data_IF_807018356838
#
_entry.id   IF_807018356838
#
_cell.length_a   1.000
_cell.length_b   1.000
_cell.length_c   1.000
_cell.angle_alpha   90.00
_cell.angle_beta   90.00
_cell.angle_gamma   90.00
#
_symmetry.space_group_name_H-M   'P 1'
#
loop_
_entity.id
_entity.type
_entity.pdbx_description
1 polymer ?
#
# COMPACT_ATOMS: atom_id res chain seq x y z
N UNK A 1 26.28 11.49 -36.27
CA UNK A 1 24.78 11.63 -36.58
C UNK A 1 23.38 11.11 -35.24
N UNK A 2 23.63 12.04 -34.37
CA UNK A 2 22.63 10.93 -33.17
C UNK A 2 21.92 11.77 -33.17
N UNK A 3 20.72 10.81 -33.22
CA UNK A 3 19.21 10.98 -33.34
C UNK A 3 18.37 10.79 -32.20
N UNK A 4 18.15 12.21 -31.55
CA UNK A 4 17.12 12.48 -30.28
C UNK A 4 16.24 11.70 -31.19
N UNK A 5 15.76 10.71 -30.10
CA UNK A 5 14.48 10.00 -30.04
C UNK A 5 13.89 10.73 -29.63
N UNK A 6 12.62 11.47 -29.81
CA UNK A 6 11.93 12.44 -28.94
C UNK A 6 11.03 11.69 -28.62
N UNK A 7 10.25 11.36 -27.30
CA UNK A 7 9.28 10.89 -26.79
C UNK A 7 7.76 11.76 -27.07
N UNK A 8 7.32 11.25 -28.37
CA UNK A 8 5.98 11.78 -28.62
C UNK A 8 4.84 12.07 -26.91
N UNK A 9 4.73 13.00 -26.96
CA UNK A 9 3.45 13.71 -25.72
C UNK A 9 2.08 12.59 -26.06
N UNK A 10 1.92 11.85 -24.82
CA UNK A 10 0.76 11.29 -24.73
C UNK A 10 -0.58 11.59 -25.72
N UNK A 11 -0.70 12.74 -25.90
CA UNK A 11 -1.97 13.48 -26.66
C UNK A 11 -2.61 13.31 -28.45
N UNK A 12 -0.91 13.17 -28.52
CA UNK A 12 -0.78 13.29 -30.28
C UNK A 12 -1.30 11.71 -30.73
N UNK A 13 -1.16 10.94 -29.74
CA UNK A 13 -1.16 9.20 -30.58
C UNK A 13 -2.30 8.44 -31.05
N UNK A 14 -3.04 8.47 -31.92
CA UNK A 14 -4.11 7.53 -32.43
C UNK A 14 -4.94 6.70 -31.81
N UNK A 15 -6.31 6.74 -32.02
CA UNK A 15 -7.01 6.56 -30.88
C UNK A 15 -6.99 4.27 -30.72
N UNK A 16 -5.82 4.34 -31.70
CA UNK A 16 -5.55 2.52 -31.53
C UNK A 16 -4.11 2.69 -31.70
N UNK A 17 -3.23 1.42 -31.19
CA UNK A 17 -2.09 1.03 -31.49
C UNK A 17 -1.39 1.10 -32.94
N UNK A 18 -0.02 1.40 -33.37
CA UNK A 18 0.38 1.75 -34.35
C UNK A 18 1.24 0.58 -34.95
N UNK A 19 1.59 0.52 -36.37
CA UNK A 19 1.99 -0.78 -36.65
C UNK A 19 3.05 -0.48 -37.58
N UNK A 20 4.46 -1.26 -37.04
CA UNK A 20 5.97 -1.16 -37.44
C UNK A 20 5.70 -1.41 -38.92
N UNK A 21 6.80 -1.37 -39.83
CA UNK A 21 7.56 -1.77 -40.94
C UNK A 21 7.19 -2.74 -41.34
N UNK A 22 7.52 -3.74 -40.47
CA UNK A 22 7.10 -5.28 -40.80
C UNK A 22 5.77 -5.71 -40.07
N UNK A 23 5.15 -5.13 -39.85
CA UNK A 23 3.52 -5.27 -39.41
C UNK A 23 3.37 -5.89 -38.03
N UNK A 24 3.89 -5.59 -37.56
CA UNK A 24 4.16 -5.72 -36.16
C UNK A 24 3.37 -4.63 -35.51
N UNK A 25 2.06 -5.23 -34.58
CA UNK A 25 1.21 -4.34 -34.06
C UNK A 25 2.17 -3.67 -32.39
N UNK A 26 2.32 -2.12 -32.37
CA UNK A 26 2.46 -1.77 -31.09
C UNK A 26 1.11 -1.46 -30.47
N UNK A 27 0.68 -1.84 -29.35
CA UNK A 27 -0.23 -1.47 -29.00
C UNK A 27 -0.10 -0.25 -27.69
N UNK A 28 -1.26 0.99 -27.89
CA UNK A 28 -0.78 1.99 -27.36
C UNK A 28 -0.45 1.95 -25.38
N UNK A 29 0.16 2.52 -24.74
CA UNK A 29 0.13 2.33 -23.26
C UNK A 29 -0.97 3.14 -22.73
N UNK A 30 -1.82 1.94 -22.23
CA UNK A 30 -2.89 2.68 -21.52
C UNK A 30 -3.01 2.71 -19.77
N UNK A 31 -2.18 2.32 -19.28
CA UNK A 31 -1.51 2.64 -18.40
C UNK A 31 -0.23 3.09 -18.28
N UNK A 32 0.24 4.39 -17.32
CA UNK A 32 1.01 4.99 -17.01
C UNK A 32 1.74 4.55 -15.68
N UNK A 33 2.52 3.82 -15.61
CA UNK A 33 3.38 3.02 -14.47
C UNK A 33 3.66 4.35 -13.01
N UNK A 34 2.57 4.63 -12.34
CA UNK A 34 2.66 6.05 -11.60
C UNK A 34 3.69 4.90 -10.31
N UNK A 35 4.07 3.61 -10.21
CA UNK A 35 5.16 3.45 -9.29
C UNK A 35 6.52 3.33 -9.87
N UNK A 36 6.97 4.06 -10.90
CA UNK A 36 8.04 4.52 -10.94
C UNK A 36 9.05 3.32 -11.21
N UNK A 37 10.29 3.52 -10.30
CA UNK A 37 10.89 1.97 -10.41
C UNK A 37 10.99 0.61 -9.56
N UNK A 38 9.59 1.04 -8.09
CA UNK A 38 9.09 0.10 -7.42
C UNK A 38 8.78 -1.11 -7.83
N UNK A 39 8.99 -2.12 -7.55
CA UNK A 39 7.84 -3.41 -8.09
C UNK A 39 7.04 -3.26 -7.94
N UNK A 40 5.53 -4.06 -8.38
CA UNK A 40 4.43 -4.00 -8.18
C UNK A 40 4.66 -4.59 -6.75
N UNK A 41 5.11 -5.64 -6.32
CA UNK A 41 5.77 -6.73 -5.16
C UNK A 41 6.20 -5.85 -3.71
N UNK A 42 6.77 -4.70 -4.02
CA UNK A 42 7.22 -3.63 -2.97
C UNK A 42 6.27 -2.16 -2.60
N UNK A 43 5.40 -2.11 -3.59
CA UNK A 43 4.51 -0.93 -3.17
C UNK A 43 3.48 -2.28 -2.49
N UNK A 44 3.11 -3.44 -2.81
CA UNK A 44 2.23 -4.20 -1.84
C UNK A 44 2.46 -4.25 -0.75
N UNK A 45 3.95 -4.62 -0.59
CA UNK A 45 4.80 -5.02 0.93
C UNK A 45 4.49 -3.67 1.58
N UNK A 46 5.01 -2.72 1.04
CA UNK A 46 4.86 -1.10 2.28
C UNK A 46 3.98 -1.20 2.18
N UNK A 47 2.30 -1.41 1.97
CA UNK A 47 1.26 -0.95 2.37
C UNK A 47 0.51 -2.26 3.20
N UNK A 48 1.10 -3.51 3.72
CA UNK A 48 0.86 -4.34 4.90
C UNK A 48 1.98 -4.16 5.69
N UNK A 49 0.80 -3.69 7.00
CA UNK A 49 1.58 -3.43 7.99
C UNK A 49 1.69 -5.12 9.03
N UNK A 50 2.91 -5.86 8.99
CA UNK A 50 3.65 -6.16 9.97
C UNK A 50 3.63 -6.41 10.94
N UNK A 51 2.82 -6.85 11.82
CA UNK A 51 2.22 -7.01 13.41
C UNK A 51 3.10 -8.20 13.85
N UNK A 52 4.39 -8.10 14.33
CA UNK A 52 5.39 -9.09 14.89
C UNK A 52 4.48 -9.63 16.46
N UNK A 53 4.78 -10.61 17.01
CA UNK A 53 4.67 -10.90 18.48
C UNK A 53 5.02 -9.80 19.00
N UNK A 54 4.90 -9.11 20.27
CA UNK A 54 6.07 -8.29 20.88
C UNK A 54 6.36 -6.69 20.19
N UNK A 55 6.25 -6.65 19.40
CA UNK A 55 5.35 -5.61 18.66
C UNK A 55 4.94 -4.33 19.41
N UNK A 56 5.58 -2.60 19.69
CA UNK A 56 4.62 -2.37 20.60
C UNK A 56 3.40 -1.29 19.42
N UNK A 57 2.35 -1.08 19.54
CA UNK A 57 1.92 -0.15 18.26
C UNK A 57 0.85 0.58 18.74
N UNK A 58 0.20 1.58 18.37
CA UNK A 58 -0.24 2.38 18.50
C UNK A 58 -2.05 2.21 17.83
N UNK A 59 -3.25 2.48 18.86
CA UNK A 59 -4.38 2.20 18.66
C UNK A 59 -5.42 2.92 18.81
N UNK A 60 -6.18 3.01 18.39
CA UNK A 60 -7.49 3.84 18.89
C UNK A 60 -8.46 3.59 19.65
N UNK A 61 -9.08 3.13 20.36
CA UNK A 61 -9.79 2.86 21.53
C UNK A 61 -11.72 2.92 20.69
N UNK A 62 -12.25 1.93 20.39
CA UNK A 62 -12.88 2.23 19.75
C UNK A 62 -14.24 1.56 19.85
N UNK A 63 -14.32 0.80 21.50
CA UNK A 63 -15.72 0.43 21.94
C UNK A 63 -14.90 -0.24 23.40
N UNK A 64 -15.65 0.50 24.91
CA UNK A 64 -15.21 -0.43 26.06
C UNK A 64 -16.24 -0.73 26.21
N UNK A 65 -16.57 -2.57 26.15
CA UNK A 65 -17.27 -3.57 27.34
C UNK A 65 -16.85 -3.55 28.37
N UNK A 66 -17.77 -4.35 29.35
CA UNK A 66 -17.47 -4.93 30.73
C UNK A 66 -16.21 -6.03 30.76
N UNK A 67 -16.45 -6.78 29.67
CA UNK A 67 -15.80 -7.91 29.32
C UNK A 67 -14.38 -7.43 28.53
N UNK A 68 -14.20 -6.90 27.77
CA UNK A 68 -13.93 -6.47 27.05
C UNK A 68 -13.21 -5.40 26.17
N UNK A 69 -12.49 -4.34 25.97
CA UNK A 69 -11.72 -3.22 24.74
C UNK A 69 -11.75 -3.57 23.45
N UNK A 70 -12.16 -3.26 22.76
CA UNK A 70 -11.88 -2.78 21.11
C UNK A 70 -11.05 -2.14 20.51
N UNK A 71 -9.76 -2.27 20.48
CA UNK A 71 -9.03 -1.28 19.82
C UNK A 71 -8.99 -1.48 17.94
N UNK A 72 -8.72 -0.32 17.59
CA UNK A 72 -8.14 -0.24 16.41
C UNK A 72 -6.74 0.41 16.15
N UNK A 73 -5.85 -0.87 15.99
CA UNK A 73 -4.67 -1.05 15.36
C UNK A 73 -4.20 0.06 13.98
N UNK A 74 -5.48 -0.10 12.87
CA UNK A 74 -5.02 0.11 11.88
C UNK A 74 -4.50 -1.11 10.47
N UNK A 75 -4.76 -2.63 11.15
CA UNK A 75 -5.18 -3.70 10.65
C UNK A 75 -6.01 -4.34 10.10
N UNK A 76 -5.68 -5.22 10.01
CA UNK A 76 -7.29 -5.66 8.89
C UNK A 76 -8.01 -6.17 9.87
N UNK A 77 -7.89 -6.44 11.40
CA UNK A 77 -9.21 -7.13 12.55
C UNK A 77 -8.27 -6.03 13.71
N UNK A 78 -9.88 -6.01 13.94
CA UNK A 78 -10.03 -5.12 15.67
C UNK A 78 -8.85 -6.06 16.62
N UNK A 79 -8.04 -5.17 17.33
CA UNK A 79 -7.69 -6.17 18.95
C UNK A 79 -8.99 -5.96 19.99
N UNK A 80 -8.47 -7.40 20.35
CA UNK A 80 -9.49 -7.63 22.15
C UNK A 80 -8.77 -7.22 23.13
N UNK A 81 -8.70 -6.39 24.52
CA UNK A 81 -7.82 -6.53 25.26
C UNK A 81 -8.82 -6.73 26.45
N UNK A 82 -8.90 -8.11 27.24
CA UNK A 82 -9.58 -8.24 28.60
C UNK A 82 -9.09 -7.82 29.54
N UNK A 83 -9.56 -8.01 30.54
CA UNK A 83 -9.75 -7.04 31.70
C UNK A 83 -8.34 -7.38 32.34
N UNK A 84 -8.33 -8.16 32.30
CA UNK A 84 -6.89 -9.03 33.12
C UNK A 84 -5.56 -8.34 33.17
N UNK A 85 -5.50 -8.33 31.19
CA UNK A 85 -5.06 -7.54 30.67
C UNK A 85 -4.32 -6.05 30.96
N UNK A 86 -5.85 -5.41 31.22
CA UNK A 86 -6.04 -4.01 31.54
C UNK A 86 -5.15 -3.49 32.84
N UNK A 87 -4.31 -4.59 33.24
CA UNK A 87 -3.94 -3.95 34.55
C UNK A 87 -2.48 -2.93 34.39
N UNK A 88 -2.38 -2.19 34.58
CA UNK A 88 -1.38 -1.15 34.86
C UNK A 88 -0.98 -1.34 36.67
N UNK A 89 -0.26 -2.43 36.26
CA UNK A 89 1.01 -2.33 37.42
C UNK A 89 0.99 -0.56 37.73
N UNK A 90 0.48 -0.45 38.73
CA UNK A 90 0.48 1.51 39.10
C UNK A 90 1.69 1.54 39.59
N UNK A 91 2.71 1.38 38.45
CA UNK A 91 4.29 2.04 39.25
C UNK A 91 5.26 1.01 38.03
N UNK A 92 4.94 1.45 36.38
CA UNK A 92 6.09 1.31 35.58
C UNK A 92 5.66 2.42 34.96
N UNK A 93 6.22 3.50 34.52
CA UNK A 93 6.03 4.58 33.56
C UNK A 93 5.84 3.84 32.34
N UNK A 94 5.22 4.78 31.14
CA UNK A 94 4.96 4.32 29.92
C UNK A 94 6.43 4.42 29.07
#
# INVERSE_FOLDING_TARGET
>A
VSELTLTPSALDSPPMGTFDESGEYTPRPITENDLGSLSLDEAYSATMVDVENGQLVEGTVVRVDKDEVLLDIGYKSEGVIPPRELSIRNGVDP
#
